data_IF_714046254017
#
_entry.id   IF_714046254017
#
_cell.length_a   1.000
_cell.length_b   1.000
_cell.length_c   1.000
_cell.angle_alpha   90.00
_cell.angle_beta   90.00
_cell.angle_gamma   90.00
#
_symmetry.space_group_name_H-M   'P 1'
#
loop_
_entity.id
_entity.type
_entity.pdbx_description
1 polymer ?
#
# COMPACT_ATOMS: atom_id res chain seq x y z
N UNK A 1 11.98 -15.74 -23.13
CA UNK A 1 9.68 -15.88 -22.23
C UNK A 1 9.64 -13.57 -22.37
N UNK A 2 8.96 -13.44 -22.66
CA UNK A 2 8.34 -12.10 -22.56
C UNK A 2 6.91 -12.19 -22.02
N UNK A 3 6.68 -12.37 -21.04
CA UNK A 3 5.29 -12.82 -21.17
C UNK A 3 4.73 -11.55 -19.62
N UNK A 4 5.98 -9.91 -20.47
CA UNK A 4 5.09 -8.77 -19.45
C UNK A 4 3.93 -8.87 -20.14
N UNK A 5 2.89 -8.57 -20.12
CA UNK A 5 1.36 -8.20 -19.94
C UNK A 5 1.64 -6.75 -20.34
N UNK A 6 0.72 -6.11 -21.55
CA UNK A 6 1.41 -4.74 -21.79
C UNK A 6 0.84 -4.23 -20.31
N UNK A 7 1.35 -3.09 -19.56
CA UNK A 7 1.18 -2.86 -18.26
C UNK A 7 -0.17 -1.70 -19.21
N UNK A 8 -0.39 -1.34 -20.53
CA UNK A 8 -2.16 -0.58 -21.15
C UNK A 8 -3.17 -1.73 -20.99
N UNK A 9 -2.76 -3.21 -20.93
CA UNK A 9 -3.58 -4.17 -20.61
C UNK A 9 -3.95 -4.22 -19.35
N UNK A 10 -3.45 -4.30 -18.44
CA UNK A 10 -3.55 -4.21 -16.69
C UNK A 10 -4.57 -2.84 -16.28
N UNK A 11 -5.61 -3.06 -17.30
CA UNK A 11 -6.81 -2.20 -17.50
C UNK A 11 -8.00 -3.25 -15.94
N UNK A 12 -7.08 -2.63 -14.87
CA UNK A 12 -8.31 -2.60 -13.53
C UNK A 12 -9.06 -1.54 -13.71
N UNK A 13 -10.21 -1.82 -14.12
CA UNK A 13 -11.64 -0.41 -14.19
C UNK A 13 -11.82 0.35 -13.38
N UNK A 14 -10.37 1.31 -13.39
CA UNK A 14 -10.28 1.96 -11.75
C UNK A 14 -10.98 3.23 -12.63
N UNK A 15 -11.40 3.44 -13.80
CA UNK A 15 -11.94 4.77 -14.00
C UNK A 15 -13.42 4.82 -13.96
N UNK A 16 -14.42 3.53 -13.42
CA UNK A 16 -15.82 3.78 -12.96
C UNK A 16 -15.81 4.24 -11.36
N UNK A 17 -15.48 4.45 -11.12
CA UNK A 17 -15.09 4.52 -9.64
C UNK A 17 -15.05 6.22 -9.06
N UNK A 18 -16.04 6.92 -8.44
CA UNK A 18 -15.34 8.04 -8.13
C UNK A 18 -14.79 7.83 -6.38
N UNK A 19 -13.57 7.19 -6.34
CA UNK A 19 -12.90 6.80 -5.03
C UNK A 19 -11.51 5.82 -5.36
N UNK A 20 -10.62 5.99 -4.88
CA UNK A 20 -9.37 5.38 -5.03
C UNK A 20 -9.71 3.96 -4.96
N UNK A 21 -8.57 2.97 -5.57
CA UNK A 21 -9.27 1.59 -5.52
C UNK A 21 -8.19 1.15 -4.38
N UNK A 22 -8.49 0.26 -3.84
CA UNK A 22 -7.51 -0.12 -2.43
C UNK A 22 -7.11 -1.33 -2.71
N UNK A 23 -5.63 -1.56 -2.97
CA UNK A 23 -5.01 -2.92 -3.10
C UNK A 23 -4.07 -3.41 -1.72
N UNK A 24 -4.71 -4.73 -1.44
CA UNK A 24 -4.03 -4.83 0.32
C UNK A 24 -2.99 -5.82 -0.47
N UNK A 25 -1.77 -5.94 0.08
CA UNK A 25 -0.72 -7.33 0.03
C UNK A 25 -0.67 -7.57 1.30
N UNK A 26 -0.62 -9.18 1.23
CA UNK A 26 -0.26 -9.90 2.75
C UNK A 26 0.55 -10.88 2.77
N UNK A 27 0.98 -11.78 3.76
CA UNK A 27 1.87 -13.19 3.78
C UNK A 27 3.32 -12.67 4.03
N UNK A 28 4.27 -13.07 3.40
CA UNK A 28 5.50 -13.18 3.81
C UNK A 28 6.60 -13.26 2.52
N UNK A 29 7.75 -12.34 2.42
CA UNK A 29 8.65 -12.02 1.44
C UNK A 29 7.93 -11.29 0.56
N UNK A 30 8.50 -10.96 -0.06
CA UNK A 30 8.84 -9.61 -1.53
C UNK A 30 7.37 -8.72 -1.21
N UNK A 31 6.56 -8.46 -0.34
CA UNK A 31 5.41 -7.68 0.01
C UNK A 31 6.00 -6.06 -0.55
N UNK A 32 6.74 -6.06 0.25
CA UNK A 32 7.46 -4.35 0.16
C UNK A 32 7.99 -3.98 -1.47
N UNK A 33 8.49 -5.04 -1.60
CA UNK A 33 8.99 -4.99 -3.29
C UNK A 33 7.94 -5.07 -4.58
N UNK A 34 7.26 -5.92 -3.99
CA UNK A 34 5.88 -6.18 -4.92
C UNK A 34 5.15 -4.61 -4.75
N UNK A 35 4.84 -3.82 -3.55
CA UNK A 35 3.96 -2.76 -3.55
C UNK A 35 4.54 -1.29 -4.16
N UNK A 36 6.25 -1.83 -4.26
CA UNK A 36 6.92 -0.60 -5.02
C UNK A 36 6.86 -0.80 -6.10
N UNK A 37 7.31 -2.15 -7.05
CA UNK A 37 6.92 -2.35 -8.11
C UNK A 37 5.52 -2.36 -8.77
N UNK A 38 4.53 -2.38 -7.56
CA UNK A 38 2.81 -1.98 -8.32
C UNK A 38 2.84 -0.75 -8.57
N UNK A 39 3.62 -0.25 -7.62
CA UNK A 39 3.61 2.14 -7.74
C UNK A 39 3.82 2.45 -9.07
N UNK A 40 4.65 2.02 -9.51
CA UNK A 40 5.62 1.91 -10.59
C UNK A 40 4.63 2.16 -11.79
N UNK A 41 4.08 0.47 -12.23
CA UNK A 41 3.54 0.08 -12.82
C UNK A 41 2.51 1.12 -12.77
N UNK A 42 1.54 1.04 -12.23
CA UNK A 42 0.14 2.44 -11.89
C UNK A 42 0.75 3.79 -12.03
N UNK A 43 1.57 3.94 -11.89
CA UNK A 43 2.42 5.48 -11.82
C UNK A 43 2.53 5.48 -13.71
N UNK A 44 2.98 4.49 -14.10
CA UNK A 44 3.33 4.41 -15.62
C UNK A 44 1.86 4.58 -16.10
N UNK A 45 1.08 4.22 -15.69
CA UNK A 45 -0.67 4.09 -16.22
C UNK A 45 -0.80 5.95 -16.10
N UNK A 46 -0.54 6.41 -15.50
CA UNK A 46 -1.00 7.91 -15.46
C UNK A 46 -1.79 8.05 -14.12
N UNK A 47 -1.60 6.70 -12.58
CA UNK A 47 -2.50 6.98 -11.77
C UNK A 47 -1.39 7.65 -10.73
N UNK A 48 -2.50 8.38 -9.64
CA UNK A 48 -1.51 8.93 -8.56
C UNK A 48 -1.86 7.72 -7.22
N UNK A 49 -0.67 7.03 -6.70
CA UNK A 49 -0.79 6.13 -5.85
C UNK A 49 -0.03 6.69 -4.73
N UNK A 50 -0.57 5.93 -3.43
CA UNK A 50 -0.78 6.35 -2.00
C UNK A 50 -0.24 5.33 -1.21
N UNK A 51 1.12 5.35 -0.64
CA UNK A 51 1.54 3.74 -0.09
C UNK A 51 1.17 4.12 1.33
N UNK A 52 0.69 2.81 2.21
CA UNK A 52 0.65 2.73 3.55
C UNK A 52 0.89 1.54 3.95
N UNK A 53 0.94 1.10 5.22
CA UNK A 53 0.41 -0.18 6.19
C UNK A 53 -0.73 0.31 6.89
N UNK A 54 -1.09 -0.99 7.21
CA UNK A 54 -2.00 -1.33 8.42
C UNK A 54 -1.14 -1.70 9.96
N UNK A 55 -0.20 -2.08 9.73
CA UNK A 55 0.81 -2.50 10.37
C UNK A 55 2.10 -2.19 10.80
N UNK A 56 2.89 -2.45 10.39
CA UNK A 56 4.31 -1.87 10.62
C UNK A 56 5.26 -2.64 9.51
N UNK A 57 5.87 -1.27 8.88
CA UNK A 57 6.79 -1.51 7.54
C UNK A 57 8.13 -0.88 7.84
N UNK A 58 9.03 -1.58 7.31
CA UNK A 58 10.46 -0.62 7.70
C UNK A 58 10.26 0.32 6.79
N UNK A 59 10.87 1.80 7.27
CA UNK A 59 11.22 2.72 6.75
C UNK A 59 11.53 2.65 5.23
N UNK A 60 10.85 3.30 4.10
CA UNK A 60 11.20 3.19 2.99
C UNK A 60 12.19 3.62 2.43
N UNK A 61 13.09 2.98 1.83
CA UNK A 61 14.23 3.69 1.06
C UNK A 61 14.67 4.56 0.15
N UNK A 62 13.21 4.98 -0.49
CA UNK A 62 12.73 5.69 -1.84
C UNK A 62 12.78 6.93 -1.83
N UNK A 63 13.36 7.55 -3.24
CA UNK A 63 13.15 9.15 -3.24
C UNK A 63 11.48 9.36 -3.06
N UNK A 64 10.80 9.03 -3.34
CA UNK A 64 9.26 9.17 -2.92
C UNK A 64 8.86 10.36 -1.77
N UNK A 65 7.98 10.70 -1.55
CA UNK A 65 7.75 11.86 -0.04
C UNK A 65 6.96 11.00 0.70
N UNK A 66 7.47 11.19 1.76
CA UNK A 66 6.70 10.52 3.24
C UNK A 66 6.22 11.70 3.81
N UNK A 67 5.01 11.41 4.35
CA UNK A 67 3.97 12.45 5.31
C UNK A 67 3.72 11.50 6.24
N UNK A 68 3.81 11.95 7.43
CA UNK A 68 3.23 11.71 8.54
C UNK A 68 2.43 12.31 9.13
N UNK A 69 0.94 11.74 9.28
CA UNK A 69 0.02 12.29 9.86
C UNK A 69 -0.71 11.70 10.74
N UNK A 70 -1.48 12.39 12.22
CA UNK A 70 -2.58 11.72 13.27
C UNK A 70 -3.74 10.86 11.94
N UNK A 71 -4.32 11.32 11.42
CA UNK A 71 -5.47 11.25 10.23
C UNK A 71 -4.91 11.37 9.13
N UNK A 72 -5.34 10.29 8.38
CA UNK A 72 -5.12 10.23 6.74
C UNK A 72 -6.21 10.43 5.96
N UNK A 73 -7.64 10.73 6.83
CA UNK A 73 -8.60 11.47 5.91
C UNK A 73 -8.40 13.13 5.90
N UNK A 74 -7.85 13.86 6.86
CA UNK A 74 -7.20 15.30 6.55
C UNK A 74 -6.48 15.22 6.36
N UNK A 75 -5.26 14.45 5.05
CA UNK A 75 -4.25 14.99 4.88
C UNK A 75 -4.76 16.48 3.50
N UNK A 76 -3.64 17.24 3.59
CA UNK A 76 -4.16 18.02 2.47
C UNK A 76 -3.80 17.27 1.15
N UNK A 77 -4.76 18.19 0.20
CA UNK A 77 -4.97 18.47 -1.07
C UNK A 77 -3.34 17.95 -1.81
N UNK A 78 -2.45 18.42 -1.93
CA UNK A 78 -1.16 18.32 -2.09
C UNK A 78 -0.38 17.00 -1.80
N UNK A 79 -0.51 16.75 -0.27
CA UNK A 79 0.19 15.61 -0.30
C UNK A 79 -0.57 14.48 -0.67
N UNK A 80 -1.95 14.38 -1.31
CA UNK A 80 -2.19 13.05 -2.41
C UNK A 80 -2.09 13.02 -3.51
N UNK A 81 -2.06 14.02 -4.18
CA UNK A 81 -1.21 14.65 -5.62
C UNK A 81 -0.20 14.12 -5.79
N UNK A 82 0.58 14.02 -5.54
CA UNK A 82 1.92 12.97 -6.00
C UNK A 82 2.20 11.88 -6.69
N UNK A 83 2.71 11.85 -7.76
CA UNK A 83 2.61 10.29 -8.95
C UNK A 83 2.83 9.67 -7.61
N UNK A 84 3.75 9.14 -7.13
CA UNK A 84 3.56 8.33 -5.87
C UNK A 84 4.09 9.00 -4.39
N UNK A 85 3.28 8.60 -3.60
CA UNK A 85 3.51 9.23 -2.02
C UNK A 85 3.53 8.23 -1.24
N UNK A 86 4.85 8.28 0.06
CA UNK A 86 4.12 7.60 1.37
C UNK A 86 3.06 8.01 2.45
N UNK A 87 2.52 7.71 3.11
CA UNK A 87 1.56 8.10 4.35
C UNK A 87 2.05 6.88 5.43
N UNK A 88 1.95 7.42 6.86
CA UNK A 88 2.28 6.76 7.79
C UNK A 88 1.70 7.43 8.86
N UNK A 89 1.33 6.92 10.06
CA UNK A 89 0.49 7.50 11.76
C UNK A 89 1.85 8.02 12.21
N UNK A 90 3.26 7.11 12.22
CA UNK A 90 4.33 7.80 13.38
C UNK A 90 5.62 7.11 13.13
N UNK A 91 6.41 7.18 13.37
CA UNK A 91 7.87 6.53 12.91
C UNK A 91 8.54 6.11 14.16
N UNK A 92 9.12 5.12 14.08
CA UNK A 92 9.66 3.94 15.20
C UNK A 92 11.05 4.42 15.13
N UNK A 93 11.52 5.16 15.01
CA UNK A 93 13.27 5.50 14.82
C UNK A 93 14.31 4.47 15.62
N UNK A 94 13.85 3.83 16.59
CA UNK A 94 15.00 2.84 17.55
C UNK A 94 14.65 1.60 17.07
N UNK A 95 13.86 1.19 15.59
CA UNK A 95 13.10 0.02 14.95
C UNK A 95 13.75 0.30 13.55
N UNK A 96 13.69 1.32 13.06
CA UNK A 96 13.77 1.64 11.42
C UNK A 96 12.62 1.24 10.92
N UNK A 97 11.59 1.44 11.68
CA UNK A 97 10.15 0.95 11.38
C UNK A 97 9.26 2.14 11.26
N UNK A 98 8.52 2.57 10.56
CA UNK A 98 6.96 3.10 9.88
C UNK A 98 6.14 2.16 10.58
N UNK A 99 5.03 3.37 11.77
CA UNK A 99 3.19 2.58 11.89
C UNK A 99 2.25 3.43 11.33
N UNK A 100 1.54 1.87 10.41
CA UNK A 100 0.54 2.28 9.47
C UNK A 100 -0.85 2.89 10.34
N UNK A 101 -1.98 2.80 9.34
CA UNK A 101 -2.90 3.66 10.19
C UNK A 101 -4.22 2.33 10.71
N UNK A 102 -5.50 2.22 11.28
CA UNK A 102 -5.72 1.00 11.40
C UNK A 102 -7.01 0.89 9.88
N UNK A 103 -7.58 -0.33 9.98
CA UNK A 103 -7.97 -0.35 8.95
C UNK A 103 -9.52 0.33 8.48
N UNK A 104 -10.36 0.51 9.87
CA UNK A 104 -10.82 2.11 9.42
C UNK A 104 -10.82 3.66 9.09
N UNK A 105 -9.05 3.84 9.64
CA UNK A 105 -8.60 5.01 9.23
C UNK A 105 -8.55 5.08 7.43
N UNK A 106 -8.02 4.13 7.09
CA UNK A 106 -8.12 3.89 5.69
C UNK A 106 -9.31 3.24 4.71
N UNK A 107 -10.33 2.62 5.19
CA UNK A 107 -11.78 3.17 4.75
C UNK A 107 -12.36 4.54 5.13
N UNK A 108 -12.24 5.55 5.90
CA UNK A 108 -12.25 6.56 5.86
C UNK A 108 -11.44 7.42 4.77
N UNK A 109 -10.27 7.42 4.41
CA UNK A 109 -9.22 7.50 3.60
C UNK A 109 -9.94 7.53 1.86
N UNK A 110 -10.46 6.06 1.81
CA UNK A 110 -11.00 5.85 0.50
C UNK A 110 -12.22 7.12 -0.20
N UNK A 111 -13.16 7.47 0.69
CA UNK A 111 -13.87 9.05 0.86
C UNK A 111 -12.89 9.80 -0.34
N UNK A 112 -11.51 9.85 -0.69
CA UNK A 112 -10.67 11.34 -0.89
C UNK A 112 -10.53 10.63 -2.65
N UNK A 113 -10.76 11.60 -3.53
CA UNK A 113 -10.66 11.33 -4.79
C UNK A 113 -9.59 11.91 -5.02
N UNK A 114 -8.37 12.60 -4.56
CA UNK A 114 -7.35 13.08 -4.91
C UNK A 114 -6.35 11.98 -5.14
N UNK A 115 -6.16 10.95 -4.54
CA UNK A 115 -5.65 9.93 -5.31
C UNK A 115 -6.38 8.49 -5.98
N UNK A 116 -5.54 7.95 -6.89
CA UNK A 116 -5.87 6.92 -7.48
C UNK A 116 -6.17 5.49 -6.85
N UNK A 117 -4.90 5.59 -6.19
CA UNK A 117 -4.71 3.84 -5.47
C UNK A 117 -3.92 4.15 -4.27
N UNK A 118 -4.53 3.39 -3.52
CA UNK A 118 -3.90 3.18 -1.91
C UNK A 118 -3.69 1.72 -2.51
N UNK A 119 -2.32 1.59 -2.01
CA UNK A 119 -1.29 0.12 -1.81
C UNK A 119 -1.06 0.31 -0.06
N UNK A 120 -1.32 -0.96 0.03
CA UNK A 120 -1.54 -1.38 1.95
C UNK A 120 -0.54 -2.39 1.95
N UNK A 121 0.36 -2.17 2.83
CA UNK A 121 1.33 -3.57 3.68
C UNK A 121 0.12 -3.92 4.99
N UNK A 122 -0.67 -4.98 4.29
CA UNK A 122 -1.82 -5.23 5.62
C UNK A 122 -1.17 -6.42 6.36
N UNK A 123 -0.23 -7.19 6.30
CA UNK A 123 0.16 -7.99 7.19
C UNK A 123 1.60 -7.51 7.53
N UNK A 124 2.03 -7.89 8.64
CA UNK A 124 3.35 -7.44 9.56
C UNK A 124 3.99 -8.61 9.39
N UNK A 125 4.70 -9.23 8.25
CA UNK A 125 5.80 -10.23 8.43
C UNK A 125 7.04 -9.53 9.33
N UNK A 126 7.74 -10.01 10.32
CA UNK A 126 8.74 -9.58 11.01
C UNK A 126 10.08 -10.59 10.41
N UNK A 127 10.08 -9.95 8.03
CA UNK A 127 11.08 -10.33 7.56
C UNK A 127 11.19 -12.06 8.25
N UNK A 128 10.16 -12.31 8.18
CA UNK A 128 10.00 -14.41 8.52
C UNK A 128 9.49 -14.85 7.41
N UNK A 129 10.26 -15.97 6.82
CA UNK A 129 9.73 -16.68 5.63
C UNK A 129 8.40 -17.10 5.26
N UNK A 130 7.93 -17.50 6.83
CA UNK A 130 6.19 -18.02 7.08
C UNK A 130 6.08 -17.54 8.55
N UNK A 131 4.81 -16.89 8.76
CA UNK A 131 4.20 -16.36 9.68
C UNK A 131 2.87 -16.90 9.53
N UNK A 132 2.21 -17.99 10.83
CA UNK A 132 0.96 -18.00 10.98
C UNK A 132 0.48 -16.69 11.54
N UNK A 133 -0.62 -15.98 10.62
CA UNK A 133 -1.69 -15.10 11.17
C UNK A 133 -1.69 -14.88 12.74
N UNK A 134 -1.53 -13.90 13.30
CA UNK A 134 -1.70 -13.40 14.58
C UNK A 134 -3.37 -13.12 15.27
N UNK A 135 -4.51 -13.49 15.62
CA UNK A 135 -5.85 -13.60 16.05
C UNK A 135 -6.20 -12.58 15.13
N UNK A 136 -5.50 -11.45 15.10
CA UNK A 136 -6.15 -9.88 14.22
C UNK A 136 -5.35 -9.51 13.40
N UNK A 137 -4.50 -10.69 12.81
CA UNK A 137 -4.04 -10.52 11.07
C UNK A 137 -4.49 -11.07 10.01
N UNK A 138 -4.94 -11.11 8.91
CA UNK A 138 -4.32 -9.79 8.77
C UNK A 138 -5.00 -8.76 8.35
N UNK A 139 -4.53 -7.35 8.80
CA UNK A 139 -5.30 -6.18 9.37
C UNK A 139 -6.14 -5.20 7.79
N UNK A 140 -6.79 -6.49 7.37
CA UNK A 140 -7.28 -5.81 5.40
C UNK A 140 -8.65 -4.66 5.94
N UNK A 141 -8.63 -3.30 5.13
CA UNK A 141 -9.65 -2.62 5.18
C UNK A 141 -10.73 -2.89 4.42
N UNK A 142 -11.84 -2.77 5.18
CA UNK A 142 -13.08 -3.39 4.28
C UNK A 142 -13.40 -3.06 2.68
N UNK A 143 -12.53 -1.68 2.41
CA UNK A 143 -12.84 -1.27 0.96
C UNK A 143 -11.33 -1.60 0.05
N UNK A 144 -10.98 -2.79 0.46
CA UNK A 144 -9.91 -3.64 0.25
C UNK A 144 -10.62 -4.10 -1.20
N UNK A 145 -10.80 -4.13 -2.83
CA UNK A 145 -11.22 -4.43 -3.78
C UNK A 145 -10.58 -5.83 -4.66
N UNK A 146 -8.77 -5.63 -3.85
CA UNK A 146 -7.97 -6.81 -4.21
C UNK A 146 -7.08 -6.84 -2.95
N UNK A 147 -7.16 -8.41 -2.87
CA UNK A 147 -5.97 -8.68 -1.81
C UNK A 147 -4.70 -9.38 -2.97
N UNK A 148 -3.69 -9.21 -2.66
CA UNK A 148 -2.52 -10.42 -3.26
C UNK A 148 -1.66 -10.45 -2.05
N UNK A 149 -2.08 -12.28 -1.71
CA UNK A 149 -1.12 -12.87 -1.37
C UNK A 149 0.21 -13.16 -1.67
N UNK A 150 1.46 -12.81 -0.96
CA UNK A 150 2.38 -13.07 -1.33
C UNK A 150 3.17 -14.39 -0.54
N UNK A 151 3.73 -15.60 -1.06
CA UNK A 151 4.59 -16.65 -0.01
C UNK A 151 6.04 -16.10 -0.94
N UNK A 152 6.86 -16.53 0.47
CA UNK A 152 8.28 -16.61 0.00
C UNK A 152 8.54 -18.17 -0.68
N UNK A 153 9.21 -18.04 -1.92
CA UNK A 153 9.57 -20.17 -2.25
C UNK A 153 11.34 -19.65 -1.85
N UNK A 154 11.42 -20.87 -0.69
CA UNK A 154 12.87 -21.07 -1.02
C UNK A 154 13.03 -22.33 -1.22
N UNK A 155 13.96 -21.64 -2.86
CA UNK A 155 14.74 -22.84 -4.04
C UNK A 155 16.02 -23.30 -3.14
#
# INVERSE_FOLDING_TARGET
MKSIVDPSALFIDLGAQKRPTVISVVGAGGKTSLLFWLAELLQASGRRVLITTTTHMFMPTSHWPVVFCRDPAMLPHASLTSPISFCFHSWKANQGKVQGFTPEAIDALVQRPECDVILIEADGSRGMPLKAPDEHEPCIPKSSCCVIAVMGGHT
#
